data_IF_104763244305
#
_entry.id   IF_104763244305
#
_cell.length_a   1.000
_cell.length_b   1.000
_cell.length_c   1.000
_cell.angle_alpha   90.00
_cell.angle_beta   90.00
_cell.angle_gamma   90.00
#
_symmetry.space_group_name_H-M   'P 1'
#
loop_
_entity.id
_entity.type
_entity.pdbx_description
1 polymer ?
#
# COMPACT_ATOMS: atom_id res chain seq x y z
N UNK A 1 7.23 -26.68 -33.77
CA UNK A 1 5.66 -27.39 -34.26
C UNK A 1 5.29 -26.37 -32.73
N UNK A 2 6.09 -26.62 -31.79
CA UNK A 2 5.36 -26.21 -30.44
C UNK A 2 5.45 -24.53 -30.49
N UNK A 3 6.31 -23.51 -31.14
CA UNK A 3 6.60 -22.51 -31.24
C UNK A 3 5.24 -21.51 -32.36
N UNK A 4 5.00 -22.46 -33.52
CA UNK A 4 3.28 -21.92 -34.22
C UNK A 4 2.11 -21.73 -33.38
N UNK A 5 1.99 -23.15 -32.43
CA UNK A 5 0.98 -23.54 -31.49
C UNK A 5 0.83 -22.24 -30.58
N UNK A 6 1.81 -21.40 -29.66
CA UNK A 6 2.07 -20.46 -29.09
C UNK A 6 1.62 -19.25 -29.61
N UNK A 7 2.42 -19.03 -31.02
CA UNK A 7 2.12 -18.19 -31.88
C UNK A 7 0.82 -17.53 -32.43
N UNK A 8 0.10 -18.83 -32.55
CA UNK A 8 -1.40 -18.78 -32.89
C UNK A 8 -2.32 -18.64 -31.37
N UNK A 9 -2.31 -19.30 -30.10
CA UNK A 9 -2.86 -18.87 -29.69
C UNK A 9 -2.94 -17.74 -28.58
N UNK A 10 -1.66 -16.51 -29.13
CA UNK A 10 -1.24 -15.50 -28.43
C UNK A 10 -2.06 -14.39 -29.31
N UNK A 11 -2.09 -14.46 -30.90
CA UNK A 11 -2.44 -13.84 -31.80
C UNK A 11 -3.95 -13.93 -31.51
N UNK A 12 -4.62 -15.09 -30.95
CA UNK A 12 -6.04 -15.12 -31.33
C UNK A 12 -7.02 -14.06 -30.04
N UNK A 13 -5.96 -13.85 -28.86
CA UNK A 13 -6.45 -13.48 -27.91
C UNK A 13 -6.07 -11.70 -28.20
N UNK A 14 -5.14 -11.17 -28.48
CA UNK A 14 -4.76 -9.96 -28.81
C UNK A 14 -5.54 -9.34 -30.24
N UNK A 15 -5.66 -10.20 -31.28
CA UNK A 15 -6.25 -10.01 -32.45
C UNK A 15 -7.89 -10.26 -32.04
N UNK A 16 -8.17 -10.26 -30.75
CA UNK A 16 -9.64 -10.22 -30.74
C UNK A 16 -10.53 -11.02 -31.62
N UNK A 17 -10.10 -12.25 -32.50
CA UNK A 17 -10.71 -13.45 -32.97
C UNK A 17 -11.06 -12.66 -34.46
N UNK A 18 -9.77 -11.86 -34.80
CA UNK A 18 -9.66 -11.64 -36.73
C UNK A 18 -8.30 -12.03 -37.14
N UNK A 19 -8.71 -12.60 -38.21
CA UNK A 19 -7.72 -13.44 -38.92
C UNK A 19 -6.47 -12.44 -39.55
N UNK A 20 -5.23 -12.74 -38.61
CA UNK A 20 -4.40 -11.48 -39.46
C UNK A 20 -3.74 -12.73 -40.45
N UNK A 21 -4.02 -12.41 -41.70
CA UNK A 21 -2.89 -13.62 -42.42
C UNK A 21 -1.46 -12.91 -42.59
N UNK A 22 -1.48 -11.46 -42.36
CA UNK A 22 0.52 -11.38 -42.31
C UNK A 22 1.02 -11.10 -41.28
N UNK A 23 2.33 -11.58 -41.33
CA UNK A 23 3.22 -12.42 -40.41
C UNK A 23 3.78 -11.11 -39.47
N UNK A 24 4.03 -9.84 -40.12
CA UNK A 24 4.42 -9.12 -39.76
C UNK A 24 3.24 -8.27 -38.57
N UNK A 25 2.55 -8.04 -39.16
CA UNK A 25 1.26 -7.42 -38.73
C UNK A 25 0.64 -7.54 -37.39
N UNK A 26 0.26 -9.39 -37.18
CA UNK A 26 0.45 -10.54 -36.27
C UNK A 26 1.28 -10.03 -35.37
N UNK A 27 3.12 -10.13 -35.65
CA UNK A 27 4.09 -10.11 -34.63
C UNK A 27 4.13 -8.67 -34.13
N UNK A 28 3.41 -7.58 -34.19
CA UNK A 28 3.20 -6.31 -34.28
C UNK A 28 2.17 -6.05 -32.97
N UNK A 29 0.91 -6.69 -33.47
CA UNK A 29 0.13 -6.72 -32.99
C UNK A 29 0.04 -7.61 -31.37
N UNK A 30 1.06 -8.73 -31.20
CA UNK A 30 0.90 -9.10 -30.07
C UNK A 30 2.18 -8.19 -29.28
N UNK A 31 2.82 -7.82 -29.85
CA UNK A 31 3.80 -6.78 -29.03
C UNK A 31 3.14 -5.35 -28.30
N UNK A 32 2.65 -4.92 -29.19
CA UNK A 32 1.85 -3.44 -28.91
C UNK A 32 1.18 -3.95 -27.55
N UNK A 33 0.00 -5.06 -27.59
CA UNK A 33 -0.71 -5.91 -26.98
C UNK A 33 -0.51 -6.13 -25.36
N UNK A 34 1.16 -6.79 -25.78
CA UNK A 34 1.50 -7.72 -24.26
C UNK A 34 2.03 -6.03 -23.94
N UNK A 35 3.14 -5.05 -24.38
CA UNK A 35 3.39 -3.61 -24.03
C UNK A 35 2.19 -3.06 -23.14
N UNK A 36 1.37 -2.76 -23.89
CA UNK A 36 -0.14 -1.85 -23.55
C UNK A 36 -0.70 -2.29 -22.14
N UNK A 37 -0.54 -4.29 -22.17
CA UNK A 37 -1.05 -4.69 -20.92
C UNK A 37 0.03 -4.37 -19.47
N UNK A 38 1.35 -4.63 -20.00
CA UNK A 38 2.23 -4.00 -18.84
C UNK A 38 2.23 -2.95 -18.48
N UNK A 39 2.31 -2.35 -19.53
CA UNK A 39 2.08 -0.55 -19.07
C UNK A 39 0.62 0.07 -18.00
N UNK A 40 -0.62 -0.70 -18.33
CA UNK A 40 -1.58 -0.46 -18.14
C UNK A 40 -1.89 -1.53 -15.96
N UNK A 41 -1.57 -2.41 -16.47
CA UNK A 41 -1.82 -3.21 -15.50
C UNK A 41 -0.64 -3.57 -14.70
N UNK A 42 0.78 -3.12 -14.69
CA UNK A 42 1.84 -3.22 -14.30
C UNK A 42 2.31 -1.74 -14.15
N UNK A 43 2.65 -0.91 -14.84
CA UNK A 43 3.15 -0.02 -14.51
C UNK A 43 2.37 1.84 -13.93
N UNK A 44 0.97 1.89 -14.65
CA UNK A 44 0.71 3.10 -14.22
C UNK A 44 0.10 2.47 -12.80
N UNK A 45 -0.48 1.32 -12.08
CA UNK A 45 -0.62 1.38 -10.74
C UNK A 45 0.24 1.33 -9.97
N UNK A 46 1.82 0.95 -10.24
CA UNK A 46 3.34 1.01 -9.48
C UNK A 46 3.51 2.62 -8.97
N UNK A 47 2.81 2.95 -10.19
CA UNK A 47 3.67 4.53 -10.19
C UNK A 47 2.84 5.43 -9.37
N UNK A 48 1.49 5.46 -9.20
CA UNK A 48 0.18 5.77 -8.61
C UNK A 48 1.22 5.52 -6.77
N UNK A 49 1.34 3.76 -6.64
CA UNK A 49 1.24 3.92 -5.42
C UNK A 49 2.61 4.04 -4.93
N UNK A 50 3.39 4.33 -6.06
CA UNK A 50 5.35 4.65 -5.68
C UNK A 50 4.70 6.35 -5.35
N UNK A 51 4.22 6.98 -5.91
CA UNK A 51 3.35 8.12 -5.83
C UNK A 51 2.94 8.49 -3.87
N UNK A 52 1.88 8.02 -3.94
CA UNK A 52 1.37 7.93 -2.63
C UNK A 52 2.36 7.59 -1.34
N UNK A 53 3.50 6.31 -1.60
CA UNK A 53 4.30 5.85 -0.91
C UNK A 53 5.41 6.77 -0.50
N UNK A 54 5.46 7.53 -1.18
CA UNK A 54 6.59 9.01 -1.36
C UNK A 54 5.79 10.37 -0.37
N UNK A 55 4.62 10.24 -0.95
CA UNK A 55 3.82 11.54 0.37
C UNK A 55 4.11 10.95 1.52
N UNK A 56 3.53 9.73 1.73
CA UNK A 56 3.23 9.14 3.20
C UNK A 56 4.71 9.40 3.82
N UNK A 57 5.83 9.24 3.05
CA UNK A 57 7.17 8.84 3.24
C UNK A 57 7.65 10.38 3.54
N UNK A 58 7.22 11.39 3.17
CA UNK A 58 7.81 12.58 3.47
C UNK A 58 7.28 12.90 4.69
N UNK A 59 5.66 13.44 4.88
CA UNK A 59 5.07 13.14 6.12
C UNK A 59 6.13 12.55 7.56
N UNK A 60 6.25 11.45 6.89
CA UNK A 60 6.94 10.38 8.49
C UNK A 60 8.58 11.32 8.28
N UNK A 61 8.96 11.69 7.22
CA UNK A 61 10.49 12.23 7.66
C UNK A 61 9.97 13.56 8.29
N UNK A 62 8.85 14.38 7.91
CA UNK A 62 9.26 15.78 9.12
C UNK A 62 8.80 15.30 10.15
N UNK A 63 8.00 14.30 10.79
CA UNK A 63 7.49 13.96 11.88
C UNK A 63 8.52 13.36 12.87
N UNK A 64 9.56 12.88 11.61
CA UNK A 64 10.85 12.46 12.40
C UNK A 64 11.93 13.35 12.79
N UNK A 65 11.75 14.45 11.83
CA UNK A 65 12.82 15.77 12.60
C UNK A 65 12.02 16.59 13.35
N UNK A 66 10.93 16.69 13.84
CA UNK A 66 9.96 17.43 14.99
C UNK A 66 10.40 16.58 16.20
N UNK A 67 10.16 14.85 15.97
CA UNK A 67 10.79 14.11 17.22
C UNK A 67 12.33 14.16 17.64
N UNK A 68 13.08 14.29 16.57
CA UNK A 68 14.73 14.85 17.03
C UNK A 68 14.77 16.30 17.48
N UNK A 69 13.95 17.21 17.02
CA UNK A 69 13.59 18.54 17.64
C UNK A 69 13.44 18.70 18.84
N UNK A 70 12.34 17.74 19.05
CA UNK A 70 11.95 17.82 20.71
C UNK A 70 12.40 17.24 21.21
N UNK A 71 13.46 16.02 21.18
CA UNK A 71 14.50 15.74 21.79
C UNK A 71 15.29 16.58 22.58
N UNK A 72 16.25 16.97 21.55
CA UNK A 72 16.89 17.95 21.88
C UNK A 72 17.23 19.42 22.36
N UNK A 73 15.41 20.08 22.48
CA UNK A 73 15.79 21.43 22.78
C UNK A 73 15.83 21.51 24.15
N UNK A 74 16.17 22.69 24.69
CA UNK A 74 16.03 23.39 25.70
C UNK A 74 14.42 23.98 25.68
N UNK A 75 13.84 23.97 26.92
CA UNK A 75 12.32 25.03 27.37
C UNK A 75 12.68 26.36 26.84
N UNK A 76 12.23 27.00 25.72
CA UNK A 76 12.80 28.46 25.55
C UNK A 76 11.63 28.41 24.63
N UNK A 77 11.68 30.17 23.60
CA UNK A 77 10.88 30.64 23.01
C UNK A 77 10.92 29.75 21.20
N UNK A 78 11.72 29.09 21.20
CA UNK A 78 11.66 28.27 19.89
C UNK A 78 11.27 27.35 19.98
N UNK A 79 11.27 26.78 21.42
CA UNK A 79 10.62 25.06 21.33
C UNK A 79 8.74 25.59 21.13
N UNK A 80 8.55 26.58 21.36
CA UNK A 80 6.94 27.43 21.36
C UNK A 80 6.64 27.05 19.91
N UNK A 81 7.47 27.99 19.03
CA UNK A 81 7.56 27.83 17.91
C UNK A 81 7.37 26.49 16.92
N UNK A 82 8.34 25.71 17.65
CA UNK A 82 8.18 24.56 17.11
C UNK A 82 7.01 23.00 17.16
N UNK A 83 6.83 23.37 18.22
CA UNK A 83 5.20 22.95 18.77
C UNK A 83 4.09 23.71 18.30
N UNK A 84 3.99 25.02 17.67
CA UNK A 84 2.66 25.42 16.69
C UNK A 84 3.51 24.66 15.53
N UNK A 85 3.89 24.62 14.92
CA UNK A 85 4.23 23.84 13.83
C UNK A 85 4.39 22.40 13.20
N UNK A 86 4.32 21.77 14.34
CA UNK A 86 3.98 20.31 14.67
C UNK A 86 2.45 20.54 14.57
N UNK A 87 1.78 21.10 15.09
CA UNK A 87 0.10 21.09 15.37
C UNK A 87 -0.32 21.05 13.78
N UNK A 88 0.37 22.42 13.11
CA UNK A 88 0.11 22.49 11.55
C UNK A 88 0.64 21.19 11.28
N UNK A 89 1.69 20.55 11.27
CA UNK A 89 2.37 19.38 10.37
C UNK A 89 0.98 18.26 10.43
N UNK A 90 0.10 18.46 11.71
CA UNK A 90 -0.34 17.07 12.32
C UNK A 90 -1.71 17.04 11.07
N UNK A 91 -2.20 18.98 10.88
CA UNK A 91 -3.43 19.37 10.66
C UNK A 91 -2.67 18.69 8.52
N UNK A 92 -2.13 18.89 8.30
CA UNK A 92 -1.32 18.45 7.11
C UNK A 92 -1.93 17.10 6.78
N UNK A 93 -1.38 16.64 7.90
CA UNK A 93 -1.40 14.83 7.60
C UNK A 93 -2.95 14.05 7.81
N UNK A 94 -3.55 14.83 8.55
CA UNK A 94 -5.18 14.62 8.63
C UNK A 94 -5.67 14.83 7.53
N UNK A 95 -5.78 16.39 6.80
CA UNK A 95 -5.77 16.51 5.14
C UNK A 95 -5.45 15.34 4.37
N UNK A 96 -4.12 15.05 4.65
CA UNK A 96 -3.33 14.00 3.48
C UNK A 96 -3.99 12.61 3.73
N UNK A 97 -4.72 12.04 4.87
CA UNK A 97 -5.10 11.41 5.18
C UNK A 97 -6.36 10.91 4.90
N UNK A 98 -7.42 12.11 4.27
CA UNK A 98 -8.86 12.13 4.09
C UNK A 98 -8.15 12.17 2.15
N UNK A 99 -7.38 13.08 1.67
CA UNK A 99 -7.29 13.21 0.04
C UNK A 99 -6.98 11.19 -0.16
N UNK A 100 -6.05 10.77 0.36
CA UNK A 100 -5.55 9.47 0.46
C UNK A 100 -6.30 8.12 0.41
N UNK A 101 -7.33 8.32 1.22
CA UNK A 101 -7.86 7.37 2.13
C UNK A 101 -8.63 6.88 0.58
N UNK A 102 -9.28 7.46 -0.07
CA UNK A 102 -10.09 6.69 -1.21
C UNK A 102 -9.12 6.06 -2.43
N UNK A 103 -8.13 6.68 -3.11
CA UNK A 103 -7.37 5.83 -3.54
C UNK A 103 -6.09 5.23 -2.88
N UNK A 104 -6.43 4.97 -2.01
CA UNK A 104 -5.57 3.65 -1.11
C UNK A 104 -6.38 2.29 -1.16
N UNK A 105 -7.79 2.69 -1.22
CA UNK A 105 -9.06 1.75 -0.56
C UNK A 105 -9.10 1.21 -2.25
N UNK A 106 -8.72 1.41 -3.00
CA UNK A 106 -9.31 1.46 -4.49
C UNK A 106 -7.64 0.64 -5.07
N UNK A 107 -6.31 1.54 -4.86
CA UNK A 107 -5.67 0.29 -4.59
C UNK A 107 -5.73 -0.95 -4.17
N UNK A 108 -5.62 -0.96 -3.50
CA UNK A 108 -5.78 -2.10 -2.26
C UNK A 108 -6.81 -2.85 -2.80
N UNK A 109 -7.82 -2.95 -3.03
CA UNK A 109 -9.06 -3.94 -3.38
C UNK A 109 -8.55 -4.24 -5.34
N UNK A 110 -8.00 -3.13 -5.68
CA UNK A 110 -7.48 -3.94 -7.40
C UNK A 110 -6.34 -4.75 -7.48
N UNK A 111 -5.59 -4.33 -6.09
CA UNK A 111 -4.02 -5.42 -5.93
C UNK A 111 -5.18 -6.49 -5.53
N UNK A 112 -5.95 -6.77 -4.58
CA UNK A 112 -6.18 -7.83 -3.77
C UNK A 112 -6.67 -8.86 -4.80
N UNK A 113 -8.13 -8.23 -5.52
CA UNK A 113 -8.47 -9.00 -6.81
C UNK A 113 -7.84 -9.82 -7.72
N UNK A 114 -6.55 -8.54 -8.26
CA UNK A 114 -5.77 -9.01 -9.76
C UNK A 114 -5.12 -10.35 -8.80
N UNK A 115 -4.47 -10.02 -7.57
CA UNK A 115 -3.89 -11.50 -7.10
C UNK A 115 -4.72 -12.75 -7.34
N UNK A 116 -6.10 -12.63 -6.69
CA UNK A 116 -6.85 -13.33 -6.71
C UNK A 116 -7.76 -14.41 -7.78
N UNK A 117 -7.50 -13.26 -8.61
CA UNK A 117 -7.97 -13.68 -10.22
C UNK A 117 -6.77 -14.28 -11.29
N UNK A 118 -5.93 -13.95 -10.82
CA UNK A 118 -4.45 -14.33 -11.27
C UNK A 118 -4.04 -15.77 -10.42
N UNK A 119 -4.30 -15.54 -9.33
CA UNK A 119 -3.97 -17.73 -8.59
C UNK A 119 -5.55 -18.31 -9.05
N UNK A 120 -6.16 -17.67 -8.97
CA UNK A 120 -7.27 -18.56 -9.41
C UNK A 120 -7.23 -19.25 -10.51
N UNK A 121 -7.25 -18.68 -11.74
CA UNK A 121 -6.83 -19.04 -13.42
C UNK A 121 -5.62 -19.67 -13.31
N UNK A 122 -3.98 -19.47 -12.69
CA UNK A 122 -3.31 -20.13 -12.33
C UNK A 122 -3.30 -21.63 -11.63
N UNK A 123 -4.17 -21.52 -10.94
CA UNK A 123 -4.52 -23.68 -10.08
C UNK A 123 -5.42 -23.72 -11.01
N UNK A 124 -7.12 -23.23 -12.01
CA UNK A 124 -7.13 -23.76 -13.04
C UNK A 124 -6.81 -24.61 -14.10
N UNK A 125 -5.57 -23.30 -15.16
CA UNK A 125 -4.64 -23.87 -15.55
C UNK A 125 -4.18 -24.92 -15.71
N UNK A 126 -3.43 -25.04 -14.10
CA UNK A 126 -2.24 -26.00 -13.69
C UNK A 126 -3.10 -27.78 -13.94
N UNK A 127 -4.54 -27.40 -14.00
CA UNK A 127 -4.89 -29.12 -13.87
C UNK A 127 -5.26 -29.38 -15.18
N UNK A 128 -5.61 -28.27 -16.08
CA UNK A 128 -6.81 -28.70 -17.49
C UNK A 128 -6.04 -27.89 -18.21
N UNK A 129 -5.02 -28.19 -19.48
CA UNK A 129 -4.53 -28.03 -20.28
C UNK A 129 -3.02 -26.97 -20.33
N UNK A 130 -1.88 -27.25 -21.80
CA UNK A 130 -1.00 -26.24 -21.84
C UNK A 130 -1.58 -24.87 -21.91
N UNK A 131 -1.44 -24.13 -20.73
CA UNK A 131 -1.58 -22.58 -20.82
C UNK A 131 0.14 -22.09 -21.40
N UNK A 132 -0.34 -21.25 -22.61
CA UNK A 132 0.73 -20.54 -23.11
C UNK A 132 1.64 -19.99 -22.21
N UNK A 133 3.00 -20.30 -21.88
CA UNK A 133 4.19 -20.00 -21.55
C UNK A 133 4.08 -18.07 -21.06
N UNK A 134 3.63 -17.51 -22.43
CA UNK A 134 3.80 -16.38 -22.21
C UNK A 134 2.55 -15.55 -21.19
N UNK A 135 1.73 -16.23 -21.17
CA UNK A 135 -0.31 -15.86 -20.39
C UNK A 135 0.56 -16.59 -19.02
N UNK A 136 1.32 -17.67 -18.46
CA UNK A 136 1.47 -17.96 -17.64
C UNK A 136 2.49 -16.79 -17.12
N UNK A 137 3.27 -16.18 -17.55
CA UNK A 137 4.46 -15.12 -17.29
C UNK A 137 3.65 -13.89 -16.60
N UNK A 138 2.59 -13.80 -18.00
CA UNK A 138 1.87 -12.55 -17.26
C UNK A 138 1.01 -12.79 -15.94
N UNK A 139 0.04 -14.17 -15.68
CA UNK A 139 -0.23 -14.30 -14.54
C UNK A 139 0.26 -13.48 -13.32
N UNK A 140 1.99 -14.22 -13.82
CA UNK A 140 3.14 -14.27 -12.12
C UNK A 140 3.35 -12.64 -12.20
N UNK A 141 3.62 -12.20 -13.31
CA UNK A 141 3.37 -10.91 -13.19
C UNK A 141 2.79 -9.74 -12.19
N UNK A 142 1.35 -10.48 -13.20
CA UNK A 142 0.50 -10.01 -11.65
C UNK A 142 0.31 -10.24 -10.58
N UNK A 143 0.65 -11.49 -10.30
CA UNK A 143 0.54 -11.62 -8.56
C UNK A 143 1.91 -10.61 -7.84
N UNK A 144 2.65 -11.13 -8.33
CA UNK A 144 4.28 -10.40 -7.56
C UNK A 144 4.06 -8.66 -7.47
N UNK A 145 3.18 -7.93 -8.83
CA UNK A 145 2.98 -6.40 -8.68
C UNK A 145 2.15 -6.79 -7.89
N UNK A 146 0.49 -7.28 -7.71
CA UNK A 146 -0.20 -7.11 -6.71
C UNK A 146 0.34 -7.25 -5.06
N UNK A 147 1.32 -7.94 -5.10
CA UNK A 147 1.63 -8.74 -3.53
C UNK A 147 2.79 -7.32 -3.32
N UNK A 148 3.85 -6.79 -4.31
CA UNK A 148 4.58 -5.34 -4.18
C UNK A 148 3.58 -4.36 -3.56
N UNK A 149 2.58 -3.95 -4.00
CA UNK A 149 1.58 -2.84 -3.99
C UNK A 149 1.05 -3.08 -2.56
N UNK A 150 0.65 -4.34 -2.16
CA UNK A 150 0.05 -4.77 -0.79
C UNK A 150 1.04 -4.24 0.37
N UNK A 151 2.07 -4.98 0.14
CA UNK A 151 3.08 -4.56 0.83
C UNK A 151 3.61 -2.92 1.08
N UNK A 152 3.65 -2.70 0.09
CA UNK A 152 4.27 -1.24 0.27
C UNK A 152 3.18 -0.63 0.89
N UNK A 153 1.97 -0.33 0.47
CA UNK A 153 0.86 0.57 0.79
C UNK A 153 0.72 0.12 2.43
N UNK A 154 1.14 -1.08 3.13
CA UNK A 154 0.76 -1.83 4.71
C UNK A 154 2.09 -1.09 5.09
N UNK A 155 2.97 -1.00 4.17
CA UNK A 155 4.29 -0.82 5.23
C UNK A 155 4.44 0.62 5.36
N UNK A 156 4.38 1.43 4.07
CA UNK A 156 4.14 3.31 4.62
C UNK A 156 3.30 3.60 5.41
N UNK A 157 2.23 3.13 4.79
CA UNK A 157 1.01 3.27 6.03
C UNK A 157 0.62 3.34 7.11
N UNK A 158 1.64 2.53 7.34
CA UNK A 158 1.76 1.68 9.16
C UNK A 158 2.75 2.91 10.50
N UNK A 159 4.00 3.33 8.78
CA UNK A 159 4.65 4.37 9.81
C UNK A 159 4.23 5.93 10.14
N UNK A 160 3.23 6.14 9.74
CA UNK A 160 2.48 7.35 10.18
C UNK A 160 1.94 7.24 11.86
N UNK A 161 1.29 6.55 11.73
CA UNK A 161 0.44 6.40 13.77
C UNK A 161 1.84 5.70 14.37
N UNK A 162 2.94 4.92 14.05
CA UNK A 162 4.13 4.59 14.47
C UNK A 162 5.08 5.74 14.75
N UNK A 163 5.23 6.81 13.80
CA UNK A 163 5.64 7.50 13.77
C UNK A 163 5.04 9.23 15.12
N UNK A 164 4.01 8.98 14.75
CA UNK A 164 3.30 10.21 16.11
C UNK A 164 2.78 9.39 17.59
N UNK A 165 3.05 7.96 17.54
CA UNK A 165 3.06 7.60 18.89
C UNK A 165 4.52 7.78 19.49
N UNK A 166 5.61 7.71 18.51
CA UNK A 166 6.78 8.34 19.60
C UNK A 166 7.00 9.32 19.45
N UNK A 167 6.19 10.42 19.08
CA UNK A 167 6.59 12.06 19.07
C UNK A 167 5.68 12.15 20.26
N UNK A 168 4.25 11.16 20.93
CA UNK A 168 3.40 11.24 21.85
C UNK A 168 4.56 10.77 23.35
N UNK A 169 4.89 9.65 23.32
CA UNK A 169 6.54 9.12 24.14
C UNK A 169 7.08 10.32 24.64
N UNK A 170 7.65 10.90 23.35
CA UNK A 170 8.81 11.88 23.64
C UNK A 170 7.82 13.53 24.72
N UNK A 171 7.01 13.54 24.00
CA UNK A 171 6.22 14.40 24.87
C UNK A 171 5.60 14.29 26.16
N UNK A 172 6.06 12.93 26.75
CA UNK A 172 5.43 12.64 27.84
C UNK A 172 6.60 12.40 28.86
N UNK A 173 8.00 12.39 27.76
CA UNK A 173 8.69 11.74 29.12
C UNK A 173 9.34 13.37 28.90
N UNK A 174 9.29 14.34 28.20
CA UNK A 174 9.23 15.77 28.64
C UNK A 174 8.79 16.76 29.74
N UNK A 175 7.27 16.26 29.72
CA UNK A 175 6.37 16.35 30.90
C UNK A 175 6.75 15.92 32.30
N UNK A 176 7.49 14.64 32.27
CA UNK A 176 8.23 14.18 33.09
C UNK A 176 9.29 14.87 34.44
N UNK A 177 10.09 14.71 32.61
CA UNK A 177 11.61 15.66 33.26
C UNK A 177 11.38 16.87 33.66
N UNK A 178 10.64 17.92 33.28
CA UNK A 178 10.12 19.00 33.78
C UNK A 178 9.22 19.21 34.86
N UNK A 179 8.16 18.06 34.90
CA UNK A 179 7.46 18.40 36.51
C UNK A 179 7.67 18.88 37.54
N UNK A 180 9.35 18.56 37.80
CA UNK A 180 10.30 18.68 39.18
C UNK A 180 10.87 20.08 38.51
N UNK A 181 10.81 20.95 37.99
CA UNK A 181 11.37 22.34 37.76
C UNK A 181 10.14 23.16 37.92
N UNK A 182 10.24 24.21 39.08
CA UNK A 182 9.31 25.64 39.59
C UNK A 182 9.23 26.67 37.91
N UNK A 183 8.71 26.41 37.27
CA UNK A 183 8.02 26.86 35.91
C UNK A 183 7.72 28.14 36.68
N UNK A 184 8.67 29.36 36.12
CA UNK A 184 7.83 30.70 36.96
C UNK A 184 7.10 31.33 35.17
N UNK A 185 5.73 31.40 35.54
CA UNK A 185 4.92 32.23 35.02
C UNK A 185 5.27 32.71 33.40
N UNK A 186 4.33 32.11 32.65
CA UNK A 186 4.92 32.54 31.41
C UNK A 186 4.87 31.61 29.93
N UNK A 187 5.31 32.06 29.02
CA UNK A 187 5.55 31.12 27.71
C UNK A 187 5.94 29.54 28.47
N UNK A 188 6.37 28.92 29.48
CA UNK A 188 6.73 27.97 29.88
C UNK A 188 5.65 26.95 30.25
N UNK A 189 4.48 27.74 30.60
CA UNK A 189 2.80 27.36 31.03
C UNK A 189 2.42 26.83 29.80
N UNK A 190 2.64 27.76 29.11
CA UNK A 190 1.71 27.67 27.33
C UNK A 190 2.42 26.23 26.74
N UNK A 191 3.80 25.99 26.67
CA UNK A 191 4.50 25.10 26.56
C UNK A 191 4.19 23.77 26.80
N UNK A 192 3.88 23.39 28.35
CA UNK A 192 3.68 22.77 28.88
C UNK A 192 1.73 22.39 28.66
N UNK A 193 1.21 23.23 28.10
CA UNK A 193 -0.29 22.76 27.65
C UNK A 193 0.01 22.34 26.56
N UNK A 194 0.54 23.11 25.77
CA UNK A 194 0.63 21.81 23.83
C UNK A 194 1.65 21.06 23.93
N UNK A 195 2.82 20.28 25.23
CA UNK A 195 3.24 19.17 25.35
C UNK A 195 2.30 18.25 25.62
N UNK A 196 1.29 18.28 27.13
CA UNK A 196 0.20 17.91 27.55
C UNK A 196 -1.08 17.68 26.55
N UNK A 197 -1.42 18.28 25.21
CA UNK A 197 -1.69 18.21 23.91
C UNK A 197 -2.00 17.39 23.58
N UNK A 198 -0.22 17.32 22.97
CA UNK A 198 0.56 16.42 22.26
C UNK A 198 -0.09 15.17 23.15
N UNK A 199 0.63 14.93 23.99
CA UNK A 199 0.73 13.48 24.91
C UNK A 199 -0.70 13.17 24.71
N UNK A 200 -1.93 14.16 25.20
CA UNK A 200 -3.39 13.35 25.29
C UNK A 200 -4.00 13.21 23.77
N UNK A 201 -3.37 13.45 22.71
CA UNK A 201 -3.48 13.65 21.27
C UNK A 201 -3.75 11.88 21.21
N UNK A 202 -5.04 11.77 20.17
CA UNK A 202 -5.46 10.65 19.25
C UNK A 202 -4.25 10.04 18.54
N UNK A 203 -3.71 8.94 18.38
CA UNK A 203 -3.16 8.96 17.22
C UNK A 203 -3.74 9.13 15.67
N UNK A 204 -3.38 9.18 14.76
CA UNK A 204 -4.39 9.42 13.50
C UNK A 204 -3.73 8.24 13.10
N UNK A 205 -4.60 7.20 12.63
CA UNK A 205 -4.18 6.07 11.52
C UNK A 205 -5.07 6.40 10.24
N UNK A 206 -4.12 5.78 9.53
CA UNK A 206 -4.05 6.14 8.05
C UNK A 206 -5.19 4.72 8.13
N UNK A 207 -6.09 5.05 7.26
CA UNK A 207 -7.67 4.62 7.50
C UNK A 207 -8.34 4.67 5.88
N UNK A 208 -8.35 3.36 5.23
CA UNK A 208 -8.93 3.60 4.27
C UNK A 208 -10.45 3.33 4.08
N UNK A 209 -10.99 4.40 3.60
CA UNK A 209 -12.20 4.53 3.38
C UNK A 209 -13.40 4.71 4.63
N UNK A 210 -12.21 5.02 5.89
CA UNK A 210 -13.18 4.56 7.14
C UNK A 210 -13.35 3.25 7.61
N UNK A 211 -13.03 2.56 6.87
CA UNK A 211 -13.31 0.66 7.12
C UNK A 211 -11.98 0.29 7.83
N UNK A 212 -11.22 0.30 6.72
CA UNK A 212 -9.78 -0.81 7.19
C UNK A 212 -8.61 0.68 8.02
N UNK A 213 -8.22 0.06 9.39
CA UNK A 213 -6.73 1.12 9.36
C UNK A 213 -5.64 0.35 9.08
N UNK A 214 -4.81 1.08 8.44
CA UNK A 214 -3.59 0.09 7.43
C UNK A 214 -2.97 -0.11 8.70
N UNK A 215 -2.68 -1.35 9.62
CA UNK A 215 -1.98 -1.71 10.22
C UNK A 215 -1.13 -2.92 9.63
N UNK A 216 0.28 -3.45 10.56
CA UNK A 216 1.16 -4.30 9.79
C UNK A 216 0.19 -5.67 9.97
N UNK A 217 -0.87 -5.75 10.70
CA UNK A 217 -1.58 -7.08 10.57
C UNK A 217 -2.63 -7.46 9.77
N UNK A 218 -2.90 -5.75 8.99
CA UNK A 218 -3.31 -6.21 7.61
C UNK A 218 -2.92 -7.17 6.80
N UNK A 219 -1.64 -7.36 6.12
CA UNK A 219 -1.13 -7.86 5.80
C UNK A 219 -0.77 -9.52 6.04
N UNK A 220 -1.30 -9.62 7.47
CA UNK A 220 -1.76 -11.08 7.86
C UNK A 220 -2.88 -11.39 7.43
N UNK A 221 -3.94 -10.55 7.54
CA UNK A 221 -5.41 -10.83 7.50
C UNK A 221 -5.49 -10.93 5.77
N UNK A 222 -4.85 -10.32 5.22
CA UNK A 222 -5.28 -10.16 3.63
C UNK A 222 -4.74 -11.59 3.39
N UNK A 223 -3.02 -12.00 3.45
CA UNK A 223 -2.82 -13.42 3.03
C UNK A 223 -3.13 -14.35 3.65
N UNK A 224 -3.91 -14.25 5.08
CA UNK A 224 -5.06 -15.40 5.43
C UNK A 224 -6.44 -15.70 4.58
N UNK A 225 -6.90 -14.51 4.33
CA UNK A 225 -7.82 -14.30 3.13
C UNK A 225 -7.91 -15.20 1.96
N UNK A 226 -6.37 -14.85 1.26
CA UNK A 226 -5.99 -15.43 -0.15
C UNK A 226 -5.91 -17.28 0.04
N UNK A 227 -5.22 -17.01 1.45
CA UNK A 227 -5.09 -18.45 1.23
C UNK A 227 -6.58 -19.43 1.56
N UNK A 228 -7.11 -18.93 2.66
CA UNK A 228 -8.33 -18.87 2.68
C UNK A 228 -9.48 -19.58 1.68
N UNK A 229 -9.19 -18.28 0.98
CA UNK A 229 -10.65 -18.86 -0.29
C UNK A 229 -9.50 -19.18 -1.18
N UNK A 230 -8.61 -19.34 -1.45
CA UNK A 230 -7.91 -20.24 -2.35
C UNK A 230 -7.89 -21.71 -2.10
N UNK A 231 -8.10 -22.18 -1.06
CA UNK A 231 -7.96 -23.20 -0.30
C UNK A 231 -9.46 -23.75 -0.33
N UNK A 232 -10.35 -23.04 -0.16
CA UNK A 232 -11.68 -23.36 -0.17
C UNK A 232 -11.76 -23.63 -1.82
N UNK A 233 -11.41 -22.69 -2.92
CA UNK A 233 -11.98 -23.65 -4.48
C UNK A 233 -10.96 -24.72 -4.67
N UNK A 234 -9.86 -24.55 -3.99
CA UNK A 234 -9.36 -26.17 -4.48
C UNK A 234 -9.80 -27.20 -3.76
N UNK A 235 -10.52 -26.77 -2.86
CA UNK A 235 -11.50 -27.89 -1.89
C UNK A 235 -12.70 -28.36 -3.17
N UNK A 236 -13.59 -27.20 -3.16
CA UNK A 236 -14.22 -27.79 -4.31
C UNK A 236 -14.13 -28.54 -5.26
N UNK A 237 -12.96 -27.87 -6.02
CA UNK A 237 -12.73 -28.35 -7.25
C UNK A 237 -12.37 -30.12 -6.48
N UNK A 238 -11.36 -30.29 -5.52
CA UNK A 238 -11.38 -31.87 -5.14
C UNK A 238 -12.62 -32.68 -5.19
N UNK A 239 -14.13 -32.15 -4.71
CA UNK A 239 -15.11 -32.94 -4.58
C UNK A 239 -15.88 -33.15 -5.88
N UNK A 240 -16.08 -31.85 -6.50
CA UNK A 240 -16.59 -32.28 -8.18
C UNK A 240 -15.81 -33.30 -8.91
N UNK A 241 -14.44 -33.69 -8.86
CA UNK A 241 -14.04 -34.54 -9.25
C UNK A 241 -14.32 -36.32 -8.46
N UNK A 242 -14.42 -36.63 -7.93
CA UNK A 242 -15.04 -37.47 -6.57
C UNK A 242 -16.25 -37.98 -7.01
N UNK A 243 -17.06 -36.93 -7.38
CA UNK A 243 -18.20 -37.55 -8.27
C UNK A 243 -18.54 -37.95 -9.41
N UNK A 244 -17.54 -38.50 -10.05
CA UNK A 244 -17.26 -39.46 -11.40
C UNK A 244 -16.14 -40.27 -11.23
#
# INVERSE_FOLDING_TARGET
MFQNNVKKDSLDYWAFGIEVSNPVLSWTLVFFGSLNFFVINTGYPCLIVLSMCLLIQQCVNILSAYEKQLQSMAFGPSCFDTLVDYFCAVEIIRLLKDILSVPLFLALIISLFDIFVSVSSLLYASDSFEVPAILALEMVLTILTGIIILVSLTLYGSKIPESLLKIKETAGMLLVRNAKQKFKYGIQNEMMYLLRRIEKSEIIHMSVCGLIEIRKSFLLTAVGGLCTYGLLILNFKRKDIQQF
#
